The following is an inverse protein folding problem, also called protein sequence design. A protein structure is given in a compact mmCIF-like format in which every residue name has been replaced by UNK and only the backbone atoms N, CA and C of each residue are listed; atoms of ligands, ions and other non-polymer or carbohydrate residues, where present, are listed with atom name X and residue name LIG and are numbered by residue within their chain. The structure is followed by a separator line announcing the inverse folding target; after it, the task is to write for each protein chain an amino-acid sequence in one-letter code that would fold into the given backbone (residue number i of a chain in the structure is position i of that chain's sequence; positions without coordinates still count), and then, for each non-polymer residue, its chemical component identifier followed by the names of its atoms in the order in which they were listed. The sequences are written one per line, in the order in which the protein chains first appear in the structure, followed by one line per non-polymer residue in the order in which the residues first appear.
data_IF_476020673933
#
_entry.id   IF_476020673933
#
_cell.length_a   1.000
_cell.length_b   1.000
_cell.length_c   1.000
_cell.angle_alpha   90.00
_cell.angle_beta   90.00
_cell.angle_gamma   90.00
#
_symmetry.space_group_name_H-M   'P 1'
#
loop_
_entity.id
_entity.type
_entity.pdbx_description
1 polymer ?
#
# COMPACT_ATOMS: atom_id res chain seq x y z
N UNK A 1 -9.36 -19.73 -38.42
CA UNK A 1 -9.92 -18.47 -38.18
C UNK A 1 -10.45 -18.29 -37.09
N UNK A 2 -9.81 -18.59 -35.79
CA UNK A 2 -10.88 -18.39 -34.43
C UNK A 2 -10.31 -17.45 -34.01
N UNK A 3 -10.96 -16.60 -33.18
CA UNK A 3 -10.44 -15.19 -32.72
C UNK A 3 -9.47 -15.18 -31.76
N UNK A 4 -7.99 -14.62 -31.74
CA UNK A 4 -7.08 -14.67 -31.02
C UNK A 4 -7.09 -13.46 -29.99
N UNK A 5 -8.29 -12.80 -29.67
CA UNK A 5 -7.81 -11.73 -28.81
C UNK A 5 -9.04 -11.89 -27.32
N UNK A 6 -8.25 -12.31 -26.53
CA UNK A 6 -8.52 -12.53 -25.13
C UNK A 6 -7.58 -12.55 -24.15
N UNK A 7 -6.69 -12.59 -24.44
CA UNK A 7 -5.17 -12.50 -23.24
C UNK A 7 -4.51 -11.74 -23.23
N UNK A 8 -5.11 -9.93 -23.15
CA UNK A 8 -4.45 -8.42 -23.12
C UNK A 8 -5.18 -7.92 -21.85
N UNK A 9 -6.21 -8.40 -21.65
CA UNK A 9 -7.20 -6.82 -20.62
C UNK A 9 -6.72 -7.23 -19.28
N UNK A 10 -6.19 -8.44 -18.47
CA UNK A 10 -6.26 -7.93 -16.95
C UNK A 10 -4.77 -7.80 -16.48
N UNK A 11 -3.58 -7.69 -17.33
CA UNK A 11 -2.27 -6.80 -16.51
C UNK A 11 -2.01 -5.38 -16.37
N UNK A 12 -2.98 -4.72 -17.98
CA UNK A 12 -3.25 -3.04 -17.63
C UNK A 12 -4.34 -2.74 -16.81
N UNK A 13 -5.06 -3.82 -16.02
CA UNK A 13 -6.24 -2.53 -14.77
C UNK A 13 -5.06 -2.56 -13.17
N UNK A 14 -4.43 -3.61 -13.16
CA UNK A 14 -3.89 -3.18 -11.59
C UNK A 14 -2.98 -2.45 -11.73
N UNK A 15 -2.10 -2.28 -13.05
CA UNK A 15 -0.92 -0.87 -12.83
C UNK A 15 -1.59 0.53 -12.95
N UNK A 16 -3.02 0.57 -13.32
CA UNK A 16 -3.58 1.95 -13.14
C UNK A 16 -4.18 2.49 -12.14
N UNK A 17 -4.80 1.83 -11.48
CA UNK A 17 -5.14 2.13 -10.10
C UNK A 17 -4.13 2.77 -9.06
N UNK A 18 -2.90 2.33 -9.20
CA UNK A 18 -1.65 3.30 -8.19
C UNK A 18 -1.21 4.70 -8.09
N UNK A 19 -1.26 4.71 -9.41
CA UNK A 19 -0.78 6.10 -9.93
C UNK A 19 -1.29 7.35 -10.80
N UNK A 20 -2.86 7.16 -10.62
CA UNK A 20 -3.67 8.55 -10.58
C UNK A 20 -3.97 8.85 -9.60
N UNK A 21 -3.93 8.27 -8.19
CA UNK A 21 -4.88 9.48 -7.09
C UNK A 21 -3.69 9.20 -5.81
N UNK A 22 -2.95 10.09 -5.47
CA UNK A 22 -2.60 10.09 -4.67
C UNK A 22 -2.56 11.52 -3.75
N UNK A 23 -2.86 11.17 -2.05
CA UNK A 23 -2.30 12.50 -1.32
C UNK A 23 -1.12 12.02 -0.43
N UNK A 24 -0.45 13.07 -0.53
CA UNK A 24 1.00 13.26 0.27
C UNK A 24 1.32 14.51 1.32
N UNK A 25 1.75 14.28 2.45
CA UNK A 25 1.85 14.56 3.64
C UNK A 25 3.11 15.55 3.38
N UNK A 26 3.25 16.53 4.05
CA UNK A 26 4.93 17.35 4.44
C UNK A 26 5.37 16.41 5.43
N UNK A 27 4.38 16.33 6.68
CA UNK A 27 5.30 15.62 7.87
C UNK A 27 4.65 14.18 8.31
N UNK A 28 5.44 13.29 8.94
CA UNK A 28 4.77 12.17 9.61
C UNK A 28 3.49 12.78 10.02
N UNK A 29 2.63 11.87 10.61
CA UNK A 29 1.50 11.77 12.05
C UNK A 29 2.30 11.87 13.20
N UNK A 30 2.07 13.12 14.32
CA UNK A 30 2.92 13.18 15.15
C UNK A 30 4.41 12.88 15.37
N UNK A 31 4.62 12.84 16.79
CA UNK A 31 5.95 12.60 17.64
C UNK A 31 6.13 11.41 17.91
N UNK A 32 4.76 10.35 18.29
CA UNK A 32 4.95 9.06 19.00
C UNK A 32 4.59 8.23 17.72
N UNK A 33 6.08 7.96 16.83
CA UNK A 33 6.45 7.09 15.82
C UNK A 33 7.14 6.09 16.37
N UNK A 34 6.51 4.81 16.27
CA UNK A 34 6.85 3.29 16.57
C UNK A 34 7.17 2.82 15.05
N UNK A 35 8.45 2.15 15.46
CA UNK A 35 9.02 1.14 14.31
C UNK A 35 8.43 -0.01 14.29
N UNK A 36 8.05 -0.65 15.48
CA UNK A 36 7.04 -1.99 15.22
C UNK A 36 5.33 -2.13 16.08
N UNK A 37 4.68 -2.41 14.98
CA UNK A 37 3.69 -3.09 15.54
C UNK A 37 3.65 -4.65 15.79
N UNK A 38 3.61 -5.24 17.07
CA UNK A 38 3.72 -6.71 17.33
C UNK A 38 1.93 -7.14 16.55
N UNK A 39 1.33 -6.70 16.40
CA UNK A 39 0.16 -7.00 15.66
C UNK A 39 0.14 -7.35 14.00
N UNK A 40 1.16 -6.71 13.85
CA UNK A 40 1.61 -6.78 12.02
C UNK A 40 2.53 -8.57 11.93
N UNK A 41 3.38 -8.92 12.90
CA UNK A 41 3.87 -9.70 13.02
C UNK A 41 3.32 -11.30 11.99
N UNK A 42 4.53 -11.81 10.94
CA UNK A 42 3.77 -12.74 10.51
C UNK A 42 3.88 -12.64 8.85
N UNK A 43 3.10 -13.75 8.06
CA UNK A 43 3.04 -13.53 6.97
C UNK A 43 1.70 -13.01 6.27
N UNK A 44 1.61 -12.51 5.44
CA UNK A 44 -0.40 -11.77 5.45
C UNK A 44 0.01 -11.47 3.48
N UNK A 45 -1.40 -11.90 2.85
CA UNK A 45 -1.53 -12.36 1.93
C UNK A 45 -3.03 -11.27 1.42
N UNK A 46 -2.81 -10.77 0.14
CA UNK A 46 -4.46 -10.04 -0.15
C UNK A 46 -5.64 -10.75 0.12
N UNK A 47 -6.99 -10.51 0.67
CA UNK A 47 -8.02 -11.23 0.77
C UNK A 47 -8.19 -11.62 -0.84
N UNK A 48 -8.48 -12.79 -1.24
CA UNK A 48 -9.02 -13.04 -2.65
C UNK A 48 -7.52 -13.69 -3.47
N UNK A 49 -6.35 -13.50 -3.25
CA UNK A 49 -5.55 -14.45 -3.40
C UNK A 49 -5.38 -16.07 -2.84
N UNK A 50 -5.84 -16.66 -3.29
CA UNK A 50 -5.67 -17.71 -3.42
C UNK A 50 -4.59 -18.91 -3.89
N UNK A 51 -3.46 -18.85 -2.23
CA UNK A 51 -2.44 -19.87 -2.65
C UNK A 51 -2.68 -21.36 -3.47
N UNK A 52 -3.85 -21.44 -3.02
CA UNK A 52 -4.55 -22.55 -3.47
C UNK A 52 -4.54 -23.12 -5.16
N UNK A 53 -4.87 -22.17 -5.68
CA UNK A 53 -4.89 -22.15 -7.42
C UNK A 53 -4.42 -22.35 -8.14
N UNK A 54 -3.81 -23.54 -8.61
CA UNK A 54 -2.56 -23.35 -9.91
C UNK A 54 -2.82 -22.90 -10.93
N UNK A 55 -3.72 -21.98 -11.19
CA UNK A 55 -3.95 -21.50 -12.92
C UNK A 55 -3.22 -20.50 -12.87
N UNK A 56 -2.16 -20.59 -14.12
CA UNK A 56 -1.18 -20.10 -14.41
C UNK A 56 -0.96 -18.46 -14.84
N UNK A 57 -2.11 -17.36 -14.72
CA UNK A 57 -1.92 -15.88 -14.33
C UNK A 57 -2.07 -15.77 -13.10
N UNK A 58 -0.90 -16.12 -11.87
CA UNK A 58 -0.54 -15.67 -10.49
C UNK A 58 0.13 -14.65 -10.48
N UNK A 59 -0.10 -13.38 -10.38
CA UNK A 59 0.81 -12.48 -9.28
C UNK A 59 0.52 -12.79 -8.01
N UNK A 60 1.33 -12.38 -7.41
CA UNK A 60 0.95 -12.97 -5.78
C UNK A 60 1.93 -12.14 -5.06
N UNK A 61 0.80 -10.94 -4.43
CA UNK A 61 1.54 -9.98 -4.01
C UNK A 61 1.17 -10.36 -2.53
N UNK A 62 1.70 -10.09 -1.44
CA UNK A 62 1.85 -9.93 0.25
C UNK A 62 3.01 -9.22 0.93
N UNK A 63 3.40 -9.66 2.09
CA UNK A 63 4.21 -9.11 2.76
C UNK A 63 4.52 -9.56 4.17
N UNK A 64 5.31 -9.98 4.51
CA UNK A 64 6.36 -10.83 6.17
C UNK A 64 6.39 -9.25 7.11
N UNK A 65 6.29 -9.24 8.11
CA UNK A 65 6.98 -8.66 9.32
C UNK A 65 7.52 -9.63 10.20
N UNK A 66 8.87 -9.47 9.96
CA UNK A 66 9.25 -10.63 11.30
C UNK A 66 9.91 -10.29 12.54
N UNK A 67 10.21 -10.92 13.13
CA UNK A 67 10.18 -10.83 14.71
C UNK A 67 11.14 -9.70 15.44
N UNK A 68 12.28 -8.89 14.45
CA UNK A 68 12.61 -7.97 14.58
C UNK A 68 11.78 -6.54 14.16
N UNK A 69 10.89 -7.05 13.54
CA UNK A 69 10.05 -5.82 12.84
C UNK A 69 10.07 -5.42 11.85
N UNK A 70 11.31 -6.32 11.00
CA UNK A 70 11.61 -5.80 9.26
C UNK A 70 10.41 -6.27 8.49
N UNK A 71 9.14 -5.28 8.09
CA UNK A 71 8.74 -5.03 6.92
C UNK A 71 9.13 -5.60 5.40
N UNK A 72 9.06 -6.60 4.79
CA UNK A 72 9.19 -6.95 3.67
C UNK A 72 8.25 -7.31 2.84
N UNK A 73 8.43 -6.52 1.45
CA UNK A 73 7.36 -6.66 0.43
C UNK A 73 8.16 -7.57 -0.06
N UNK A 74 6.89 -9.06 -0.41
CA UNK A 74 6.85 -10.36 -1.11
C UNK A 74 6.28 -9.86 -2.48
N UNK A 75 6.77 -10.10 -4.32
CA UNK A 75 5.89 -9.87 -4.72
C UNK A 75 6.80 -11.52 -5.90
N UNK A 76 5.61 -12.19 -6.69
CA UNK A 76 5.87 -13.08 -7.75
C UNK A 76 5.01 -12.51 -9.06
N UNK A 77 6.07 -11.73 -9.38
CA UNK A 77 5.30 -11.17 -11.03
C UNK A 77 4.58 -12.13 -11.71
N UNK A 78 5.76 -13.25 -11.82
CA UNK A 78 4.96 -14.17 -13.01
C UNK A 78 4.58 -15.66 -12.34
N UNK A 79 4.03 -16.51 -12.40
CA UNK A 79 3.79 -17.42 -12.15
C UNK A 79 4.80 -18.47 -12.17
N UNK A 80 5.29 -18.92 -11.11
CA UNK A 80 6.65 -19.64 -10.95
C UNK A 80 7.87 -19.29 -11.25
N UNK A 81 8.12 -17.94 -11.34
CA UNK A 81 8.80 -16.77 -11.44
C UNK A 81 9.77 -17.01 -10.20
N UNK A 82 10.46 -15.93 -10.18
CA UNK A 82 11.69 -15.92 -8.57
C UNK A 82 10.93 -14.86 -7.65
N UNK A 83 10.89 -14.97 -6.46
CA UNK A 83 10.39 -14.21 -5.71
C UNK A 83 11.10 -13.06 -5.32
N UNK A 84 10.60 -11.56 -5.75
CA UNK A 84 10.98 -10.49 -5.50
C UNK A 84 10.95 -10.24 -3.85
N UNK A 85 12.02 -9.93 -2.92
CA UNK A 85 11.86 -9.87 -1.88
C UNK A 85 12.28 -7.91 -1.66
N UNK A 86 11.57 -7.11 -1.33
CA UNK A 86 12.32 -5.88 -1.17
C UNK A 86 12.05 -5.18 0.42
N UNK A 87 12.71 -4.76 1.11
CA UNK A 87 12.72 -4.27 2.58
C UNK A 87 12.11 -2.68 2.44
N UNK A 88 10.72 -2.66 3.25
CA UNK A 88 10.36 -1.04 3.07
C UNK A 88 10.17 -0.81 4.87
N UNK A 89 11.07 0.54 4.86
CA UNK A 89 10.63 0.79 6.43
C UNK A 89 9.47 1.82 6.00
N UNK A 90 8.70 1.10 6.87
CA UNK A 90 7.34 1.90 7.55
C UNK A 90 7.58 1.89 9.37
N UNK A 91 6.52 2.63 9.39
CA UNK A 91 6.43 3.37 10.86
C UNK A 91 4.57 3.04 11.38
N UNK A 92 4.78 3.22 13.03
CA UNK A 92 3.32 3.01 13.11
C UNK A 92 3.38 4.16 13.98
N UNK A 93 1.59 4.37 14.15
CA UNK A 93 1.38 5.50 15.15
C UNK A 93 -0.03 5.38 16.02
N UNK A 94 -0.46 5.51 16.96
CA UNK A 94 -1.70 5.02 17.77
C UNK A 94 -2.30 6.24 18.42
N UNK A 95 -3.53 6.73 17.65
CA UNK A 95 -4.24 7.75 18.77
C UNK A 95 -5.60 7.83 18.49
N UNK A 96 -6.02 7.63 19.78
CA UNK A 96 -7.52 7.60 19.59
C UNK A 96 -8.16 6.67 19.80
N UNK A 97 -7.15 5.25 19.91
CA UNK A 97 -8.15 4.31 19.70
C UNK A 97 -7.87 3.60 17.95
N UNK A 98 -7.05 4.85 17.33
CA UNK A 98 -7.32 4.50 15.88
C UNK A 98 -5.52 4.15 15.33
N UNK A 99 -5.36 3.00 14.62
CA UNK A 99 -3.79 3.10 14.07
C UNK A 99 -3.61 3.03 12.67
N UNK A 100 -2.50 3.95 12.58
CA UNK A 100 -2.01 4.28 11.37
C UNK A 100 -0.81 3.56 11.06
N UNK A 101 -0.64 3.35 9.45
CA UNK A 101 0.67 3.22 8.93
C UNK A 101 1.32 4.37 8.57
N UNK A 102 2.64 4.88 8.63
CA UNK A 102 3.41 6.06 7.64
C UNK A 102 4.58 5.69 7.26
N UNK A 103 4.29 6.13 5.81
CA UNK A 103 5.50 5.50 4.84
C UNK A 103 6.08 6.51 4.30
N UNK A 104 7.34 6.79 4.00
CA UNK A 104 8.23 8.18 3.48
C UNK A 104 8.00 7.74 2.17
N UNK A 105 8.18 8.62 1.40
CA UNK A 105 8.72 8.49 -0.13
C UNK A 105 9.92 8.18 -0.51
N UNK A 106 10.73 8.03 0.53
CA UNK A 106 12.23 7.84 0.21
C UNK A 106 12.17 6.11 0.53
N UNK A 107 11.34 5.88 1.45
CA UNK A 107 10.73 4.24 1.52
C UNK A 107 10.82 3.61 0.34
N UNK A 108 9.68 4.16 -0.25
CA UNK A 108 9.63 3.63 -1.57
C UNK A 108 10.11 4.24 -2.46
N UNK A 109 11.23 4.14 -2.57
CA UNK A 109 12.23 5.01 -4.09
C UNK A 109 12.23 3.37 -4.59
N UNK A 110 12.51 3.35 -5.96
CA UNK A 110 12.22 2.14 -6.58
C UNK A 110 11.34 0.93 -6.47
N UNK A 111 10.33 0.87 -5.71
CA UNK A 111 9.60 0.13 -5.84
C UNK A 111 8.59 1.12 -7.04
N UNK A 112 8.01 2.10 -6.68
CA UNK A 112 7.28 2.94 -7.37
C UNK A 112 8.27 4.24 -7.91
N UNK A 113 7.41 4.91 -8.94
CA UNK A 113 7.45 6.22 -9.45
C UNK A 113 6.83 6.96 -9.13
N UNK A 114 7.60 7.91 -8.39
CA UNK A 114 6.71 8.84 -7.66
C UNK A 114 7.06 10.59 -8.36
N UNK A 115 6.13 11.05 -9.00
CA UNK A 115 6.57 12.44 -9.48
C UNK A 115 6.88 13.15 -8.32
N UNK A 116 7.11 14.61 -8.41
CA UNK A 116 7.27 15.93 -7.31
C UNK A 116 5.99 15.63 -7.01
N UNK A 117 5.63 16.41 -6.33
CA UNK A 117 3.89 17.20 -6.02
C UNK A 117 4.37 18.55 -6.91
N UNK A 118 2.85 18.50 -7.61
CA UNK A 118 2.39 19.87 -8.33
C UNK A 118 3.06 21.33 -7.85
N UNK A 119 3.20 22.31 -8.20
CA UNK A 119 3.21 23.98 -7.81
C UNK A 119 3.81 23.53 -6.65
N UNK A 120 4.70 22.85 -5.96
CA UNK A 120 6.00 23.38 -5.09
C UNK A 120 6.81 23.79 -5.69
N UNK A 121 7.28 24.35 -5.06
CA UNK A 121 8.81 25.15 -5.79
C UNK A 121 9.30 25.34 -4.25
N UNK A 122 10.38 25.27 -3.36
CA UNK A 122 11.25 24.22 -3.88
C UNK A 122 10.49 22.81 -3.80
N UNK A 123 10.54 21.13 -4.59
CA UNK A 123 10.02 20.51 -4.09
C UNK A 123 10.42 19.60 -3.19
N UNK A 124 9.66 19.08 -2.19
CA UNK A 124 9.69 19.45 -1.02
C UNK A 124 10.17 17.74 -0.53
N UNK A 125 11.65 17.96 0.33
CA UNK A 125 12.60 16.69 0.18
C UNK A 125 12.39 15.45 0.68
N UNK A 126 10.67 15.74 1.55
CA UNK A 126 10.47 14.32 2.13
C UNK A 126 9.04 14.34 2.34
N UNK A 127 8.19 13.46 1.51
CA UNK A 127 6.87 13.41 1.72
C UNK A 127 6.63 11.95 2.22
N UNK A 128 5.36 11.88 3.27
CA UNK A 128 4.66 11.04 3.55
C UNK A 128 3.53 10.42 3.52
N UNK A 129 3.28 9.20 3.32
CA UNK A 129 1.95 8.40 2.84
C UNK A 129 1.14 8.20 4.49
N UNK A 130 0.11 8.31 4.18
CA UNK A 130 -1.04 7.56 5.70
C UNK A 130 -1.73 6.11 5.59
N UNK A 131 -1.97 5.09 5.73
CA UNK A 131 -3.24 4.54 5.86
C UNK A 131 -3.56 4.54 7.41
N UNK A 132 -5.10 4.51 7.47
CA UNK A 132 -5.42 3.71 8.63
C UNK A 132 -5.65 2.30 8.23
N UNK A 133 -5.40 1.44 9.85
CA UNK A 133 -5.66 0.26 9.87
C UNK A 133 -6.48 -0.34 10.68
N UNK A 134 -6.68 -1.67 10.65
CA UNK A 134 -7.47 -2.41 11.81
C UNK A 134 -6.54 -3.61 12.11
N UNK A 135 -6.11 -4.22 12.83
CA UNK A 135 -5.52 -6.33 13.24
C UNK A 135 -7.26 -6.47 13.72
N UNK A 136 -7.37 -7.39 13.30
CA UNK A 136 -8.60 -8.49 14.33
C UNK A 136 -8.15 -9.76 13.68
N UNK A 137 -7.54 -10.21 15.04
CA UNK A 137 -6.97 -11.70 14.41
C UNK A 137 -6.26 -12.04 13.41
N UNK A 138 -6.67 -12.71 12.48
CA UNK A 138 -5.82 -13.24 11.05
C UNK A 138 -6.08 -12.35 10.43
N UNK A 139 -7.12 -11.30 10.33
CA UNK A 139 -7.34 -10.50 9.13
C UNK A 139 -6.39 -8.71 9.17
N UNK A 140 -6.33 -8.52 8.69
CA UNK A 140 -5.79 -6.90 8.62
C UNK A 140 -6.06 -6.28 7.41
N UNK A 141 -6.92 -5.09 8.46
CA UNK A 141 -7.88 -3.84 6.75
C UNK A 141 -7.30 -2.77 6.98
N UNK A 142 -6.99 -2.20 5.47
CA UNK A 142 -6.05 -0.76 5.29
C UNK A 142 -7.44 -0.40 4.57
N UNK A 143 -7.49 1.29 5.02
CA UNK A 143 -8.11 2.25 4.58
C UNK A 143 -7.12 3.23 4.14
N UNK A 144 -6.96 3.62 2.24
CA UNK A 144 -6.07 4.74 1.93
C UNK A 144 -7.01 5.99 2.45
N UNK A 145 -6.17 7.20 2.31
CA UNK A 145 -6.72 8.33 2.62
C UNK A 145 -7.03 8.40 1.39
N UNK A 146 -9.21 9.67 1.85
CA UNK A 146 -9.95 9.21 0.63
C UNK A 146 -9.25 10.83 -0.06
N UNK A 147 -8.96 10.44 -0.91
CA UNK A 147 -8.03 11.85 -1.96
C UNK A 147 -8.92 13.20 -2.07
N UNK A 148 -10.38 13.05 -2.95
CA UNK A 148 -11.34 13.42 -2.62
C UNK A 148 -11.38 14.45 -1.53
N UNK A 149 -11.90 13.96 -0.45
CA UNK A 149 -12.56 14.60 0.79
C UNK A 149 -11.07 15.53 1.31
N UNK A 150 -10.04 14.71 0.60
CA UNK A 150 -8.59 16.14 1.12
C UNK A 150 -8.61 17.16 0.47
N UNK A 151 -8.51 17.11 -1.06
CA UNK A 151 -8.81 17.90 -1.91
C UNK A 151 -9.87 18.95 -1.75
N UNK A 152 -10.97 18.37 -1.43
CA UNK A 152 -11.98 19.35 -0.99
C UNK A 152 -11.70 20.45 -0.05
N UNK A 153 -10.68 19.67 1.36
CA UNK A 153 -10.64 20.11 2.31
C UNK A 153 -9.35 21.53 1.92
N UNK A 154 -8.18 21.03 1.11
CA UNK A 154 -7.86 21.82 0.32
C UNK A 154 -8.16 23.29 -0.61
N UNK A 155 -9.14 22.99 -1.27
CA UNK A 155 -9.77 23.90 -1.73
C UNK A 155 -10.78 24.68 -1.49
N UNK A 156 -11.06 24.49 -0.08
CA UNK A 156 -12.32 25.26 1.14
C UNK A 156 -11.73 25.90 2.17
N UNK A 157 -9.93 25.72 2.09
CA UNK A 157 -8.88 26.45 2.80
C UNK A 157 -8.73 25.95 3.88
N UNK A 158 -9.62 25.16 4.39
CA UNK A 158 -9.42 24.35 5.60
C UNK A 158 -8.24 23.45 6.18
N UNK A 159 -7.50 23.51 4.89
CA UNK A 159 -6.13 22.91 4.75
C UNK A 159 -4.88 23.33 4.08
N UNK A 160 -3.71 23.97 4.42
CA UNK A 160 -2.77 24.10 3.84
C UNK A 160 -2.31 23.58 2.94
N UNK A 161 -1.91 23.59 1.25
CA UNK A 161 -1.65 22.62 0.25
C UNK A 161 -1.80 22.68 -1.63
N UNK A 162 -1.74 22.05 -2.14
CA UNK A 162 -1.91 22.17 -3.59
C UNK A 162 -3.08 20.72 -4.27
N UNK A 163 -3.74 21.13 -4.97
CA UNK A 163 -4.43 19.97 -5.71
C UNK A 163 -4.39 19.94 -7.29
N UNK A 164 -3.71 18.86 -7.89
CA UNK A 164 -3.94 18.95 -9.42
C UNK A 164 -4.73 18.11 -9.60
N UNK A 165 -6.01 18.42 -10.51
CA UNK A 165 -6.65 17.35 -11.14
C UNK A 165 -6.36 17.67 -12.54
N UNK A 166 -6.19 16.14 -13.04
CA UNK A 166 -5.79 15.78 -14.47
C UNK A 166 -7.21 15.23 -15.16
N UNK A 167 -7.45 14.74 -16.15
CA UNK A 167 -8.99 14.16 -16.38
C UNK A 167 -8.94 12.89 -16.09
N UNK A 168 -8.07 12.34 -15.61
CA UNK A 168 -7.99 10.45 -14.53
C UNK A 168 -7.80 10.57 -13.35
N UNK A 169 -6.94 11.95 -13.10
CA UNK A 169 -5.51 11.91 -12.31
C UNK A 169 -5.99 13.06 -10.59
N UNK A 170 -6.11 12.79 -9.65
CA UNK A 170 -6.03 13.08 -8.68
C UNK A 170 -5.02 13.65 -7.45
N UNK A 171 -3.64 14.65 -7.82
CA UNK A 171 -2.66 15.05 -6.70
C UNK A 171 -3.21 15.49 -5.79
N UNK A 172 -2.48 15.17 -4.13
CA UNK A 172 -2.71 16.33 -3.42
C UNK A 172 -2.05 16.34 -2.55
N UNK A 173 -1.23 17.60 -2.03
CA UNK A 173 0.22 17.71 -1.42
C UNK A 173 -0.32 18.51 -0.27
N UNK A 174 -0.46 18.32 1.29
CA UNK A 174 -0.47 18.71 2.22
C UNK A 174 0.38 19.49 3.00
N UNK A 175 0.06 20.65 3.22
CA UNK A 175 1.51 21.52 4.06
C UNK A 175 1.16 21.29 5.42
N UNK A 176 2.24 21.30 6.50
CA UNK A 176 2.26 21.48 8.03
C UNK A 176 2.98 20.45 8.55
N UNK A 177 3.44 20.85 9.42
CA UNK A 177 4.15 19.77 10.62
C UNK A 177 3.58 18.90 11.36
N UNK A 178 4.00 17.73 12.16
CA UNK A 178 4.07 16.93 12.92
C UNK A 178 2.56 16.80 13.63
N UNK A 179 2.41 18.06 14.78
CA UNK A 179 1.70 18.07 15.45
C UNK A 179 -0.11 18.52 14.44
N UNK A 180 0.22 19.19 13.76
CA UNK A 180 -0.84 20.03 12.26
C UNK A 180 -1.67 17.97 11.72
N UNK A 181 -0.46 17.94 11.39
CA UNK A 181 -0.89 16.26 10.66
C UNK A 181 -1.70 15.52 11.58
N UNK A 182 -1.28 15.47 13.00
CA UNK A 182 -1.80 14.75 14.31
C UNK A 182 -3.65 15.03 14.36
N UNK A 183 -3.30 16.59 14.50
CA UNK A 183 -4.58 17.00 14.79
C UNK A 183 -6.14 16.79 13.01
N UNK A 184 -5.07 16.60 12.51
CA UNK A 184 -6.27 16.69 10.79
C UNK A 184 -6.57 15.64 10.97
N UNK A 185 -6.02 14.49 11.29
CA UNK A 185 -6.55 13.09 11.16
C UNK A 185 -7.32 12.87 12.30
N UNK A 186 -7.59 13.64 13.82
CA UNK A 186 -8.10 13.75 14.54
C UNK A 186 -9.72 14.45 14.60
N UNK A 187 -9.70 15.82 13.73
CA UNK A 187 -10.83 16.82 13.41
C UNK A 187 -11.31 15.95 12.19
N UNK A 188 -10.71 15.49 11.03
CA UNK A 188 -11.39 15.47 9.80
C UNK A 188 -11.37 13.34 10.00
N UNK A 189 -12.59 13.01 9.04
CA UNK A 189 -12.86 11.88 8.79
C UNK A 189 -11.89 11.69 7.21
N UNK A 190 -10.53 11.66 7.03
CA UNK A 190 -9.71 12.04 6.11
C UNK A 190 -9.50 10.60 5.01
N UNK A 191 -10.09 8.93 5.51
CA UNK A 191 -10.06 8.21 5.33
C UNK A 191 -11.35 7.40 4.29
N UNK A 192 -11.01 6.74 3.55
CA UNK A 192 -11.99 5.81 3.26
C UNK A 192 -12.96 4.98 4.10
N UNK A 193 -14.17 5.05 3.64
CA UNK A 193 -15.33 4.17 4.71
C UNK A 193 -15.36 3.00 4.68
N UNK A 194 -14.99 2.16 3.70
CA UNK A 194 -14.23 0.83 3.70
C UNK A 194 -13.07 0.63 3.62
N UNK A 195 -12.38 -0.42 3.47
CA UNK A 195 -11.02 -0.70 3.29
C UNK A 195 -11.18 -1.14 2.08
N UNK A 196 -9.48 -0.38 1.74
CA UNK A 196 -9.38 -0.23 0.13
C UNK A 196 -8.67 -1.88 -0.01
N UNK A 197 -7.75 -1.82 1.23
CA UNK A 197 -7.11 -3.87 0.83
C UNK A 197 -7.70 -4.29 2.33
N UNK A 198 -7.45 -5.80 2.45
CA UNK A 198 -7.54 -6.69 2.93
C UNK A 198 -6.59 -7.32 3.63
N UNK A 199 -5.68 -7.98 4.14
CA UNK A 199 -4.84 -9.17 4.37
C UNK A 199 -5.46 -10.19 4.97
N UNK A 200 -5.11 -11.35 4.48
CA UNK A 200 -4.83 -12.74 5.69
C UNK A 200 -4.17 -12.96 6.51
N UNK A 201 -3.47 -13.32 7.32
CA UNK A 201 -2.14 -13.49 7.76
C UNK A 201 -2.04 -15.31 7.63
N UNK A 202 -1.30 -15.67 6.58
CA UNK A 202 -1.18 -17.00 6.58
C UNK A 202 -0.55 -17.62 8.12
N UNK A 203 -0.74 -19.28 7.75
CA UNK A 203 -0.50 -19.88 9.22
C UNK A 203 1.10 -20.81 8.49
N UNK A 204 1.69 -20.70 7.73
CA UNK A 204 2.66 -20.85 6.60
C UNK A 204 3.86 -20.13 6.69
N UNK A 205 5.02 -20.25 7.16
CA UNK A 205 6.20 -19.41 6.94
C UNK A 205 6.60 -18.85 5.45
N UNK A 206 7.35 -18.06 5.35
CA UNK A 206 7.22 -17.74 4.12
C UNK A 206 8.34 -18.70 3.19
N UNK A 207 9.20 -19.35 3.67
CA UNK A 207 9.75 -20.37 2.74
C UNK A 207 9.19 -21.54 2.58
N UNK A 208 8.09 -21.95 3.34
CA UNK A 208 7.08 -23.17 3.03
C UNK A 208 6.00 -22.87 2.03
N UNK A 209 5.69 -21.78 2.16
CA UNK A 209 5.20 -20.49 1.13
C UNK A 209 5.43 -21.18 -0.68
N UNK A 210 6.75 -20.24 -0.20
CA UNK A 210 7.52 -20.46 -1.55
C UNK A 210 8.44 -22.02 -2.15
N UNK A 211 8.79 -22.86 -1.49
CA UNK A 211 8.60 -24.44 -1.57
C UNK A 211 7.49 -25.01 -2.23
N UNK A 212 6.22 -24.59 -1.91
CA UNK A 212 4.76 -25.18 -2.42
C UNK A 212 4.59 -24.72 -3.74
N UNK A 213 4.88 -23.30 -3.99
CA UNK A 213 4.72 -22.65 -5.10
C UNK A 213 5.55 -23.13 -5.98
N UNK A 214 6.89 -23.15 -5.88
CA UNK A 214 8.08 -23.92 -6.25
C UNK A 214 7.76 -25.07 -7.16
N UNK A 215 6.77 -25.92 -5.84
CA UNK A 215 6.52 -27.70 -6.15
C UNK A 215 5.68 -27.48 -7.35
N UNK A 216 4.48 -26.69 -7.13
CA UNK A 216 3.46 -26.59 -7.85
C UNK A 216 3.73 -26.25 -9.20
N UNK A 217 4.23 -25.09 -10.38
CA UNK A 217 5.30 -24.87 -11.23
C UNK A 217 6.01 -26.25 -12.00
N UNK A 218 6.71 -26.62 -11.22
CA UNK A 218 7.41 -28.27 -11.39
C UNK A 218 6.33 -29.00 -12.10
N UNK A 219 5.13 -29.05 -11.53
CA UNK A 219 4.24 -30.59 -12.20
C UNK A 219 3.17 -30.22 -12.98
N UNK A 220 3.51 -29.52 -13.81
CA UNK A 220 2.66 -29.24 -15.18
C UNK A 220 3.86 -29.34 -16.52
N UNK A 221 3.74 -30.94 -16.89
CA UNK A 221 3.83 -30.93 -18.33
C UNK A 221 2.60 -31.56 -18.67
N UNK A 222 1.39 -30.50 -19.29
CA UNK A 222 0.39 -31.23 -20.20
C UNK A 222 0.82 -30.99 -21.32
N UNK A 223 0.88 -32.20 -22.12
CA UNK A 223 0.89 -32.63 -23.55
C UNK A 223 -0.17 -31.70 -23.94
#
# INVERSE_FOLDING_TARGET
MRPMIRLLFPVLACALIGACVETRFESPLGDNIETCDTAWKGLWFEEGDDLRRTDGERHLTGFAVDEACAFTLIEQPEAGGPFKRTRVPINYVHVRGDDYVVVSDAALRGLVDLKAPYDIDPPPQKSFFFARYRVRGNRLELRKVDDAKVAKLVIDGSLDGTVQKGRNELHVYVRGGRQQMLDLVRKHDLFESKPSLVFVRSREDLQDVERRLQRGAIREPRR
#
